data_IF_873680051673
#
_entry.id   IF_873680051673
#
_cell.length_a   1.000
_cell.length_b   1.000
_cell.length_c   1.000
_cell.angle_alpha   90.00
_cell.angle_beta   90.00
_cell.angle_gamma   90.00
#
_symmetry.space_group_name_H-M   'P 1'
#
loop_
_entity.id
_entity.type
_entity.pdbx_description
1 polymer ?
#
# COMPACT_ATOMS: atom_id res chain seq x y z
N UNK A 1 -60.67 14.50 -12.50
CA UNK A 1 -59.87 15.95 -12.72
C UNK A 1 -59.19 15.55 -13.86
N UNK A 2 -58.87 16.78 -14.63
CA UNK A 2 -58.07 16.55 -16.27
C UNK A 2 -56.47 16.66 -15.91
N UNK A 3 -56.56 15.07 -17.22
CA UNK A 3 -54.86 15.24 -17.25
C UNK A 3 -54.38 16.36 -18.04
N UNK A 4 -52.67 16.29 -17.82
CA UNK A 4 -51.60 16.96 -18.60
C UNK A 4 -50.49 16.68 -19.00
N UNK A 5 -50.75 16.12 -19.48
CA UNK A 5 -49.12 15.34 -20.85
C UNK A 5 -48.57 17.23 -21.54
N UNK A 6 -47.34 17.32 -21.27
CA UNK A 6 -47.25 18.59 -22.21
C UNK A 6 -45.77 18.05 -22.56
N UNK A 7 -45.97 17.73 -24.08
CA UNK A 7 -44.59 17.60 -24.97
C UNK A 7 -44.20 18.90 -25.33
N UNK A 8 -42.75 19.42 -25.52
CA UNK A 8 -42.24 20.36 -25.89
C UNK A 8 -41.42 19.61 -26.68
N UNK A 9 -40.74 20.05 -28.60
CA UNK A 9 -39.55 19.55 -29.38
C UNK A 9 -39.35 20.81 -29.94
N UNK A 10 -37.78 20.81 -29.88
CA UNK A 10 -36.65 21.93 -30.09
C UNK A 10 -35.42 21.37 -30.50
N UNK A 11 -34.68 21.58 -31.94
CA UNK A 11 -34.05 21.44 -32.52
C UNK A 11 -33.54 22.49 -33.28
N UNK A 12 -31.97 22.13 -33.69
CA UNK A 12 -30.65 21.23 -33.78
C UNK A 12 -29.39 22.53 -33.43
N UNK A 13 -28.29 21.34 -33.08
CA UNK A 13 -27.11 21.52 -33.39
C UNK A 13 -25.94 23.22 -33.68
N UNK A 14 -24.92 23.37 -33.58
CA UNK A 14 -23.86 22.17 -33.88
C UNK A 14 -22.30 23.49 -33.48
N UNK A 15 -21.67 22.61 -33.33
CA UNK A 15 -19.92 23.19 -32.78
C UNK A 15 -19.79 23.61 -31.77
N UNK A 16 -18.27 23.76 -30.91
CA UNK A 16 -17.29 23.09 -31.10
C UNK A 16 -16.16 22.51 -29.98
N UNK A 17 -15.85 21.45 -29.70
CA UNK A 17 -13.92 21.63 -30.34
C UNK A 17 -13.68 21.73 -28.94
N UNK A 18 -12.74 21.02 -28.28
CA UNK A 18 -11.35 21.18 -27.18
C UNK A 18 -12.09 20.34 -26.18
N UNK A 19 -11.34 19.31 -25.32
CA UNK A 19 -9.40 19.61 -25.25
C UNK A 19 -8.97 18.23 -24.71
N UNK A 20 -8.57 17.27 -25.57
CA UNK A 20 -7.66 16.43 -25.22
C UNK A 20 -6.45 16.64 -24.30
N UNK A 21 -6.94 16.16 -23.47
CA UNK A 21 -5.52 15.75 -22.31
C UNK A 21 -4.82 14.34 -22.31
N UNK A 22 -5.39 13.05 -22.66
CA UNK A 22 -5.00 11.73 -22.22
C UNK A 22 -3.93 11.97 -22.22
N UNK A 23 -3.08 11.23 -21.12
CA UNK A 23 -1.70 11.26 -20.35
C UNK A 23 -0.49 10.69 -20.94
N UNK A 24 0.17 11.54 -22.33
CA UNK A 24 1.20 11.24 -22.77
C UNK A 24 2.36 11.06 -21.54
N UNK A 25 2.62 10.49 -20.82
CA UNK A 25 3.75 10.25 -19.67
C UNK A 25 4.49 8.77 -19.46
N UNK A 26 4.50 7.83 -20.51
CA UNK A 26 4.95 6.55 -20.40
C UNK A 26 6.37 6.66 -20.81
N UNK A 27 7.33 6.98 -19.81
CA UNK A 27 8.41 7.17 -20.25
C UNK A 27 9.24 5.92 -20.54
N UNK A 28 10.11 5.84 -22.02
CA UNK A 28 10.93 4.68 -21.79
C UNK A 28 11.86 4.43 -21.24
N UNK A 29 12.41 2.87 -20.84
CA UNK A 29 13.81 2.76 -19.72
C UNK A 29 14.77 3.46 -20.14
N UNK A 30 15.75 4.00 -19.72
CA UNK A 30 17.14 4.42 -20.05
C UNK A 30 17.88 3.97 -19.23
N UNK A 31 18.55 2.83 -19.26
CA UNK A 31 19.85 2.71 -18.42
C UNK A 31 20.24 3.50 -18.15
N UNK A 32 20.60 4.16 -16.85
CA UNK A 32 21.68 4.63 -16.34
C UNK A 32 22.08 4.32 -15.07
N UNK A 33 23.30 4.65 -14.42
CA UNK A 33 23.84 4.26 -13.15
C UNK A 33 23.20 5.66 -12.35
N UNK A 34 22.49 5.41 -11.82
CA UNK A 34 21.89 6.51 -10.68
C UNK A 34 20.75 5.80 -9.54
N UNK A 35 21.35 6.93 -8.66
CA UNK A 35 20.92 6.35 -7.37
C UNK A 35 19.91 5.58 -6.71
N UNK A 36 19.46 4.43 -6.91
CA UNK A 36 18.54 3.36 -6.34
C UNK A 36 17.57 4.17 -5.55
N UNK A 37 16.42 4.92 -6.21
CA UNK A 37 15.43 5.22 -4.93
C UNK A 37 14.53 4.43 -4.92
N UNK A 38 14.19 3.92 -3.97
CA UNK A 38 13.18 2.57 -4.04
C UNK A 38 11.78 3.11 -4.49
N UNK A 39 11.45 2.07 -4.86
CA UNK A 39 9.96 2.43 -5.64
C UNK A 39 8.58 2.28 -4.30
N UNK A 40 7.80 3.44 -4.80
CA UNK A 40 6.89 3.89 -3.78
C UNK A 40 6.24 2.82 -3.07
N UNK A 41 6.19 1.60 -3.93
CA UNK A 41 5.38 0.54 -3.52
C UNK A 41 5.99 -0.55 -2.49
N UNK A 42 7.70 -0.15 -2.27
CA UNK A 42 8.56 -1.28 -1.36
C UNK A 42 8.26 -0.18 0.22
N UNK A 43 7.96 1.15 0.31
CA UNK A 43 7.96 2.07 0.94
C UNK A 43 6.58 1.51 2.13
N UNK A 44 5.73 0.60 1.14
CA UNK A 44 4.34 0.16 2.36
C UNK A 44 4.47 -1.27 2.35
N UNK A 45 3.97 -1.29 3.77
CA UNK A 45 3.14 -2.54 4.32
C UNK A 45 2.56 -3.13 3.48
N UNK A 46 2.52 -4.44 2.71
CA UNK A 46 1.51 -5.13 2.18
C UNK A 46 0.51 -5.83 3.20
N UNK A 47 0.45 -5.69 4.57
CA UNK A 47 -0.59 -5.76 4.92
C UNK A 47 -1.66 -4.76 5.17
N UNK A 48 -1.49 -3.87 5.62
CA UNK A 48 -2.26 -2.58 5.53
C UNK A 48 -2.10 -1.08 4.69
N UNK A 49 -1.51 -1.62 3.69
CA UNK A 49 -1.17 -0.36 2.25
C UNK A 49 -0.69 0.76 2.77
N UNK A 50 -0.18 0.91 3.58
CA UNK A 50 -0.03 2.27 4.59
C UNK A 50 2.00 2.55 5.00
N UNK A 51 2.46 3.76 4.04
CA UNK A 51 3.87 4.36 4.46
C UNK A 51 4.68 3.74 5.55
N UNK A 52 5.97 2.86 5.49
CA UNK A 52 6.65 3.05 6.64
C UNK A 52 7.09 4.20 7.02
N UNK A 53 7.28 4.21 8.46
CA UNK A 53 7.68 5.32 9.35
C UNK A 53 8.51 4.66 10.41
N UNK A 54 9.50 5.93 11.10
CA UNK A 54 10.01 5.66 11.78
C UNK A 54 9.67 5.23 13.65
N UNK A 55 8.58 5.58 13.76
CA UNK A 55 7.32 5.57 14.88
C UNK A 55 6.80 4.22 14.90
N UNK A 56 5.28 3.94 15.40
CA UNK A 56 4.57 3.17 14.99
C UNK A 56 4.48 1.93 13.81
N UNK A 57 5.16 2.57 12.61
CA UNK A 57 4.81 1.65 11.31
C UNK A 57 6.57 1.77 10.94
N UNK A 58 7.60 1.03 11.87
CA UNK A 58 8.49 0.47 11.09
C UNK A 58 8.37 -0.65 10.63
N UNK A 59 9.31 -0.94 9.56
CA UNK A 59 9.49 -2.18 8.84
C UNK A 59 10.37 -3.01 9.74
N UNK A 60 9.24 -4.06 10.36
CA UNK A 60 10.32 -5.01 11.01
C UNK A 60 10.71 -6.28 9.69
N UNK A 61 11.32 -7.22 10.07
CA UNK A 61 12.08 -8.35 9.55
C UNK A 61 12.04 -9.20 10.03
N UNK A 62 10.94 -10.42 9.46
CA UNK A 62 11.14 -11.81 10.01
C UNK A 62 12.14 -12.70 9.34
N UNK A 63 12.51 -13.78 10.17
CA UNK A 63 13.64 -15.18 10.07
C UNK A 63 13.57 -14.99 8.29
N UNK A 64 12.25 -15.51 7.74
CA UNK A 64 11.76 -15.39 6.55
C UNK A 64 12.07 -14.05 5.29
N UNK A 65 12.79 -13.29 6.09
CA UNK A 65 13.20 -11.76 5.41
C UNK A 65 12.04 -11.16 4.85
N UNK A 66 10.93 -11.74 5.32
CA UNK A 66 9.31 -10.67 4.24
C UNK A 66 9.42 -9.44 5.44
N UNK A 67 8.68 -8.54 5.04
CA UNK A 67 9.01 -6.80 6.46
C UNK A 67 7.53 -7.07 6.46
N UNK A 68 7.06 -7.06 7.40
CA UNK A 68 5.72 -6.29 7.72
C UNK A 68 5.90 -4.94 8.97
N UNK A 69 5.36 -3.86 9.08
CA UNK A 69 5.42 -3.08 9.49
C UNK A 69 4.75 -3.35 11.17
N UNK A 70 5.72 -2.84 12.43
CA UNK A 70 5.33 -2.92 14.11
C UNK A 70 4.01 -3.14 14.58
N UNK A 71 2.97 -2.11 14.08
CA UNK A 71 1.70 -1.69 13.88
C UNK A 71 0.62 -3.24 13.65
N UNK A 72 1.19 -3.81 12.61
CA UNK A 72 0.54 -4.80 11.84
C UNK A 72 0.78 -6.38 12.64
N UNK A 73 2.65 -6.14 13.01
CA UNK A 73 2.84 -7.33 13.74
C UNK A 73 2.12 -7.47 15.16
N UNK A 74 2.15 -5.96 15.74
CA UNK A 74 1.42 -6.12 17.07
C UNK A 74 0.21 -6.87 17.24
N UNK A 75 -0.54 -6.29 15.82
CA UNK A 75 -2.29 -6.94 16.08
C UNK A 75 -2.10 -8.16 15.45
N UNK A 76 -0.91 -8.74 14.91
CA UNK A 76 -0.94 -10.51 15.11
C UNK A 76 -0.68 -11.04 16.26
N UNK A 77 0.04 -10.66 16.78
CA UNK A 77 0.37 -11.40 18.38
C UNK A 77 -0.75 -10.76 19.46
N UNK A 78 -1.54 -10.19 19.47
CA UNK A 78 -2.90 -9.91 20.12
C UNK A 78 -3.57 -10.68 19.54
N UNK A 79 -3.65 -11.37 18.34
CA UNK A 79 -4.61 -12.21 18.01
C UNK A 79 -4.38 -13.79 18.16
N UNK A 80 -3.04 -14.17 18.69
CA UNK A 80 -2.31 -15.28 18.62
C UNK A 80 -1.99 -15.41 20.20
N UNK A 81 -2.54 -14.70 21.15
CA UNK A 81 -3.24 -14.21 22.76
C UNK A 81 -1.75 -14.66 23.24
N UNK A 82 -0.61 -13.78 22.94
CA UNK A 82 0.86 -13.53 23.24
C UNK A 82 1.66 -15.13 23.31
N UNK A 83 1.43 -15.60 22.11
CA UNK A 83 2.38 -16.96 21.41
C UNK A 83 3.55 -16.27 21.07
N UNK A 84 4.56 -17.41 21.61
CA UNK A 84 6.08 -16.52 21.83
C UNK A 84 6.57 -16.73 20.14
N UNK A 85 5.95 -16.72 19.32
CA UNK A 85 6.27 -16.93 17.94
C UNK A 85 4.91 -15.98 16.72
N UNK A 86 5.42 -15.56 15.51
CA UNK A 86 4.32 -15.32 14.68
C UNK A 86 4.75 -16.41 13.14
N UNK A 87 3.63 -16.37 12.84
CA UNK A 87 4.05 -17.26 11.54
C UNK A 87 3.02 -15.98 10.53
N UNK A 88 4.64 -15.71 9.51
CA UNK A 88 4.76 -14.81 8.76
C UNK A 88 3.57 -15.31 7.66
N UNK A 89 2.89 -13.66 7.55
CA UNK A 89 1.71 -13.78 6.79
C UNK A 89 1.53 -13.76 5.06
N UNK A 90 2.86 -14.12 4.93
CA UNK A 90 3.08 -14.41 3.46
C UNK A 90 3.41 -15.37 2.57
N UNK A 91 4.02 -16.13 3.68
CA UNK A 91 5.27 -17.67 3.62
C UNK A 91 4.65 -18.59 4.65
N UNK A 92 4.34 -18.44 5.80
CA UNK A 92 3.63 -18.78 6.84
C UNK A 92 4.89 -19.49 7.64
N UNK A 93 6.11 -18.83 7.47
CA UNK A 93 7.35 -18.92 7.98
C UNK A 93 7.30 -18.85 10.05
N UNK A 94 7.50 -19.57 10.70
CA UNK A 94 7.62 -19.64 11.72
C UNK A 94 8.60 -18.41 12.01
N UNK A 95 8.23 -17.56 12.77
CA UNK A 95 9.26 -16.02 13.97
C UNK A 95 9.14 -16.25 15.06
N UNK A 96 10.41 -16.68 16.01
CA UNK A 96 10.26 -16.43 17.50
C UNK A 96 9.73 -15.19 17.98
N UNK A 97 9.52 -14.70 18.31
CA UNK A 97 9.63 -13.00 19.38
C UNK A 97 10.16 -12.98 20.61
N UNK A 98 11.29 -12.34 21.08
CA UNK A 98 12.10 -12.39 21.90
C UNK A 98 11.24 -11.53 23.27
N UNK A 99 11.34 -11.92 24.48
CA UNK A 99 10.12 -11.07 25.33
C UNK A 99 8.86 -10.86 24.84
N UNK A 100 8.19 -11.61 23.82
CA UNK A 100 6.79 -11.56 23.34
C UNK A 100 6.60 -10.03 22.71
N UNK A 101 7.73 -9.04 22.59
CA UNK A 101 8.11 -7.89 22.47
C UNK A 101 8.32 -8.01 20.94
N UNK A 102 7.29 -6.93 19.98
CA UNK A 102 7.51 -7.11 18.27
C UNK A 102 8.64 -5.84 18.09
N UNK A 103 9.08 -5.05 19.29
CA UNK A 103 10.29 -4.26 19.13
C UNK A 103 11.31 -4.68 19.38
N UNK A 104 11.74 -6.05 19.44
CA UNK A 104 13.04 -6.92 19.36
C UNK A 104 13.20 -7.34 18.25
N UNK A 105 12.39 -7.64 17.45
CA UNK A 105 12.79 -7.71 16.20
C UNK A 105 13.72 -6.79 15.14
N UNK A 106 14.65 -7.22 14.10
CA UNK A 106 15.31 -6.31 13.36
C UNK A 106 14.59 -5.40 12.68
N UNK A 107 15.20 -4.02 12.58
CA UNK A 107 14.04 -2.78 11.31
C UNK A 107 14.80 -3.20 10.49
N UNK A 108 14.01 -2.94 9.13
CA UNK A 108 15.23 -2.76 8.20
C UNK A 108 15.36 -1.35 7.68
N UNK A 109 16.74 -0.59 8.05
CA UNK A 109 17.20 0.26 7.60
C UNK A 109 17.56 0.49 6.30
N UNK A 110 17.15 0.09 5.38
CA UNK A 110 17.58 0.44 3.72
C UNK A 110 16.15 1.42 3.45
N UNK A 111 15.04 1.18 3.91
CA UNK A 111 13.87 1.74 3.38
C UNK A 111 13.33 2.60 4.39
N UNK A 112 14.12 3.69 5.14
CA UNK A 112 13.68 4.57 6.20
C UNK A 112 14.00 5.67 5.91
#
# INVERSE_FOLDING_TARGET
>A
MKDSTAETSGVEESHTQGQEHDLKMSCPQTKSEEKDCPHPEELECKICYQRYNAHNRKPKILDCLHRVCARCLVKILDIVDGASCILCPFCRHQTEIPEYQVSALPDDVNIM
#
